data_IF_469116132958
#
_entry.id   IF_469116132958
#
_cell.length_a   1.000
_cell.length_b   1.000
_cell.length_c   1.000
_cell.angle_alpha   90.00
_cell.angle_beta   90.00
_cell.angle_gamma   90.00
#
_symmetry.space_group_name_H-M   'P 1'
#
loop_
_entity.id
_entity.type
_entity.pdbx_description
1 polymer ?
#
# COMPACT_ATOMS: atom_id res chain seq x y z
N UNK A 1 9.05 22.47 -5.84
CA UNK A 1 8.55 23.36 -4.33
C UNK A 1 9.36 23.45 -3.35
N UNK A 2 10.31 24.38 -2.69
CA UNK A 2 11.03 23.81 -1.20
C UNK A 2 9.90 23.19 -0.40
N UNK A 3 10.53 22.26 0.01
CA UNK A 3 9.69 21.25 0.67
C UNK A 3 9.77 21.76 2.53
N UNK A 4 10.43 22.73 2.47
CA UNK A 4 10.60 22.98 3.68
C UNK A 4 9.51 24.12 4.33
N UNK A 5 8.33 24.38 3.30
CA UNK A 5 7.41 24.99 3.89
C UNK A 5 6.26 24.58 4.20
N UNK A 6 6.30 23.21 4.69
CA UNK A 6 5.06 22.39 5.15
C UNK A 6 5.16 22.29 6.09
N UNK A 7 6.21 22.03 6.98
CA UNK A 7 6.73 21.81 8.07
C UNK A 7 6.07 22.78 9.29
N UNK A 8 5.60 22.61 10.60
CA UNK A 8 5.00 21.35 10.88
C UNK A 8 4.04 20.73 10.27
N UNK A 9 3.84 19.76 10.40
CA UNK A 9 2.37 18.83 9.66
C UNK A 9 1.71 18.83 11.27
N UNK A 10 0.57 19.63 11.04
CA UNK A 10 -0.33 20.01 12.75
C UNK A 10 -1.75 19.25 12.63
N UNK A 11 -2.27 18.81 11.63
CA UNK A 11 -3.35 18.17 11.51
C UNK A 11 -3.43 17.38 10.34
N UNK A 12 -4.82 16.49 10.11
CA UNK A 12 -4.89 15.81 8.80
C UNK A 12 -4.95 16.71 7.61
N UNK A 13 -5.56 17.73 7.73
CA UNK A 13 -5.26 18.89 6.41
C UNK A 13 -4.00 19.47 6.17
N UNK A 14 -3.37 19.06 7.33
CA UNK A 14 -1.94 19.19 6.43
C UNK A 14 -1.65 18.55 5.97
N UNK A 15 -1.59 17.33 6.39
CA UNK A 15 -1.43 15.87 6.04
C UNK A 15 -1.72 15.53 4.51
N UNK A 16 -3.26 16.21 4.36
CA UNK A 16 -3.71 15.94 2.76
C UNK A 16 -2.93 17.22 1.62
N UNK A 17 -2.34 18.08 2.70
CA UNK A 17 -1.78 19.06 1.29
C UNK A 17 -0.49 18.55 1.20
N UNK A 18 0.30 17.78 2.12
CA UNK A 18 1.86 17.21 1.64
C UNK A 18 1.10 15.99 0.46
N UNK A 19 0.19 15.46 0.34
CA UNK A 19 -0.03 14.04 -0.57
C UNK A 19 -0.54 15.21 -1.81
N UNK A 20 -1.30 16.37 -1.86
CA UNK A 20 -1.65 16.72 -2.90
C UNK A 20 -0.43 17.30 -3.64
N UNK A 21 0.69 17.40 -2.97
CA UNK A 21 1.84 18.27 -3.75
C UNK A 21 2.52 16.74 -4.22
N UNK A 22 2.97 16.37 -3.49
CA UNK A 22 3.56 15.28 -3.77
C UNK A 22 3.20 14.46 -5.11
N UNK A 23 1.81 14.01 -4.82
CA UNK A 23 0.73 13.77 -6.14
C UNK A 23 0.62 14.68 -7.26
N UNK A 24 1.39 16.05 -7.38
CA UNK A 24 1.48 16.84 -8.61
C UNK A 24 2.86 16.01 -9.31
N UNK A 25 3.54 15.45 -8.73
CA UNK A 25 4.80 15.40 -9.08
C UNK A 25 4.69 13.97 -9.83
N UNK A 26 5.57 13.72 -11.04
CA UNK A 26 5.65 12.50 -11.63
C UNK A 26 6.31 11.76 -11.18
N UNK A 27 6.96 11.45 -9.91
CA UNK A 27 7.91 10.69 -9.43
C UNK A 27 7.27 11.41 -7.60
N UNK A 28 6.30 10.84 -6.95
CA UNK A 28 5.62 11.40 -5.46
C UNK A 28 6.86 10.71 -4.60
N UNK A 29 7.21 11.60 -4.17
CA UNK A 29 8.15 10.70 -2.56
C UNK A 29 7.87 9.97 -1.66
N UNK A 30 7.91 8.40 -2.12
CA UNK A 30 7.54 7.42 -1.26
C UNK A 30 7.85 7.60 0.15
N UNK A 31 8.81 7.74 0.53
CA UNK A 31 9.78 7.47 1.71
C UNK A 31 8.73 8.92 2.57
N UNK A 32 8.99 9.72 1.97
CA UNK A 32 8.50 11.05 2.75
C UNK A 32 6.94 10.84 2.79
N UNK A 33 6.20 10.00 2.22
CA UNK A 33 4.74 10.21 2.54
C UNK A 33 4.57 9.03 3.22
N UNK A 34 5.40 7.86 3.23
CA UNK A 34 5.10 6.61 4.17
C UNK A 34 6.02 6.56 5.59
N UNK A 35 6.79 7.91 5.71
CA UNK A 35 6.94 8.23 6.70
C UNK A 35 6.06 8.99 7.81
N UNK A 36 6.04 9.96 6.88
CA UNK A 36 4.32 11.21 7.51
C UNK A 36 3.32 9.88 7.96
N UNK A 37 2.81 9.63 7.22
CA UNK A 37 1.73 8.24 7.37
C UNK A 37 2.10 7.45 8.56
N UNK A 38 2.85 7.28 8.73
CA UNK A 38 3.12 6.41 9.60
C UNK A 38 3.56 6.62 11.04
N UNK A 39 4.04 7.98 10.98
CA UNK A 39 3.58 9.08 12.03
C UNK A 39 2.59 9.33 12.61
N UNK A 40 1.52 9.69 11.78
CA UNK A 40 0.64 10.23 12.63
C UNK A 40 -0.74 8.41 12.70
N UNK A 41 -0.15 7.58 11.96
CA UNK A 41 -0.96 6.73 12.68
C UNK A 41 -0.67 5.97 13.72
N UNK A 42 0.59 5.84 13.90
CA UNK A 42 1.24 5.18 15.67
C UNK A 42 0.65 6.48 16.44
N UNK A 43 0.82 7.80 16.58
CA UNK A 43 0.28 8.47 17.36
C UNK A 43 -1.21 8.61 18.06
N UNK A 44 -2.11 8.21 16.23
CA UNK A 44 -3.73 8.53 16.68
C UNK A 44 -4.04 6.61 17.14
N UNK A 45 -3.05 5.33 17.28
CA UNK A 45 -3.53 4.21 17.23
C UNK A 45 -2.93 4.53 18.70
N UNK A 46 -1.83 4.93 19.10
CA UNK A 46 -1.31 4.49 20.76
C UNK A 46 -2.82 4.43 21.42
N UNK A 47 -2.31 3.52 22.83
CA UNK A 47 -3.42 3.86 23.55
C UNK A 47 -3.05 5.06 24.66
N UNK A 48 -3.92 5.45 24.73
CA UNK A 48 -3.98 7.15 25.71
C UNK A 48 -4.14 8.02 25.19
N UNK A 49 -3.85 8.14 23.62
CA UNK A 49 -3.57 9.05 22.69
C UNK A 49 -4.55 10.13 22.91
N UNK A 50 -4.27 11.60 24.00
CA UNK A 50 -4.93 12.30 24.17
C UNK A 50 -5.65 13.53 22.79
N UNK A 51 -6.62 13.56 23.02
CA UNK A 51 -7.75 14.44 21.78
C UNK A 51 -7.26 15.61 20.60
N UNK A 52 -5.87 15.48 20.87
CA UNK A 52 -5.06 16.55 20.55
C UNK A 52 -4.31 15.69 19.06
N UNK A 53 -4.37 16.34 17.97
CA UNK A 53 -4.02 15.71 16.32
C UNK A 53 -2.34 16.26 16.61
N UNK A 54 -1.40 14.49 16.49
CA UNK A 54 -0.09 14.71 16.61
C UNK A 54 0.60 15.75 15.80
N UNK A 55 1.41 16.66 15.97
CA UNK A 55 2.41 17.60 15.31
C UNK A 55 3.51 16.96 14.68
N UNK A 56 4.28 16.76 13.68
CA UNK A 56 4.94 16.38 13.05
C UNK A 56 6.10 17.67 13.04
N UNK A 57 7.12 17.70 13.61
CA UNK A 57 8.30 19.05 13.35
C UNK A 57 9.10 18.66 11.86
N UNK A 58 10.06 19.74 11.56
CA UNK A 58 10.73 19.25 10.86
C UNK A 58 11.83 18.61 11.41
N UNK A 59 12.52 18.68 12.34
CA UNK A 59 13.66 18.26 13.01
C UNK A 59 13.43 16.81 13.18
N UNK A 60 12.36 15.89 13.80
CA UNK A 60 12.41 15.09 13.24
C UNK A 60 11.97 14.46 12.55
N UNK A 61 11.56 14.58 11.11
CA UNK A 61 10.79 14.00 9.48
C UNK A 61 12.39 13.96 9.26
N UNK A 62 13.45 15.28 9.33
CA UNK A 62 14.67 14.99 9.02
C UNK A 62 15.52 13.98 9.28
N UNK A 63 15.37 13.95 10.69
CA UNK A 63 16.50 12.86 11.46
C UNK A 63 15.82 11.78 11.12
N UNK A 64 14.64 11.44 11.00
CA UNK A 64 14.11 9.72 10.15
C UNK A 64 14.54 9.88 8.56
N UNK A 65 14.15 10.98 7.84
CA UNK A 65 14.67 10.59 6.57
C UNK A 65 16.21 10.95 6.02
N UNK A 66 16.79 11.47 7.01
CA UNK A 66 18.45 11.45 7.40
C UNK A 66 18.75 9.96 7.71
N UNK A 67 18.20 9.11 8.54
CA UNK A 67 18.49 7.72 8.89
C UNK A 67 18.07 6.89 8.06
N UNK A 68 17.02 7.25 7.04
CA UNK A 68 16.80 6.04 6.02
C UNK A 68 17.73 6.34 4.96
N UNK A 69 18.37 7.89 4.28
CA UNK A 69 19.15 7.86 3.27
C UNK A 69 20.58 7.76 3.96
N UNK A 70 21.33 7.71 5.15
CA UNK A 70 22.29 7.15 5.35
C UNK A 70 22.38 5.29 5.16
N UNK A 71 21.49 4.90 5.54
CA UNK A 71 21.26 3.33 5.92
C UNK A 71 21.51 2.91 4.06
N UNK A 72 21.06 3.85 3.27
CA UNK A 72 20.51 3.43 1.40
C UNK A 72 22.15 3.49 1.26
N UNK A 73 23.05 4.60 1.07
CA UNK A 73 24.09 5.45 1.24
C UNK A 73 25.55 4.30 1.56
N UNK A 74 24.81 4.03 2.73
CA UNK A 74 26.08 3.11 3.06
C UNK A 74 26.47 1.95 2.28
N UNK A 75 25.61 1.41 2.39
CA UNK A 75 25.00 -0.09 1.46
C UNK A 75 25.12 -0.21 -0.51
N UNK A 76 24.46 0.85 -0.74
CA UNK A 76 24.60 1.15 -1.96
C UNK A 76 24.81 1.84 -3.07
N UNK A 77 24.87 1.70 -3.88
CA UNK A 77 25.19 2.83 -4.94
C UNK A 77 23.91 3.74 -6.04
N UNK A 78 23.83 5.14 -5.89
CA UNK A 78 23.24 5.53 -6.58
C UNK A 78 23.32 5.42 -8.18
N UNK A 79 22.01 4.92 -8.77
CA UNK A 79 21.74 4.92 -10.24
C UNK A 79 21.67 6.85 -10.69
N UNK A 80 23.19 6.97 -10.74
CA UNK A 80 23.70 8.10 -11.87
C UNK A 80 23.42 8.12 -13.25
N UNK A 81 23.55 6.83 -13.83
CA UNK A 81 23.33 6.64 -14.87
C UNK A 81 21.84 5.97 -15.57
N UNK A 82 21.05 6.25 -14.72
CA UNK A 82 19.83 6.15 -15.59
C UNK A 82 19.43 4.43 -15.87
N UNK A 83 20.22 3.72 -15.61
CA UNK A 83 20.06 1.98 -16.37
C UNK A 83 18.67 1.47 -15.54
N UNK A 84 18.00 0.59 -16.14
CA UNK A 84 17.09 0.06 -15.89
C UNK A 84 17.92 -1.35 -14.09
N UNK A 85 16.97 -1.22 -13.26
CA UNK A 85 17.28 -2.01 -12.07
C UNK A 85 17.50 -3.74 -12.56
N UNK A 86 18.93 -4.37 -11.90
CA UNK A 86 18.49 -5.88 -12.41
C UNK A 86 18.54 -6.51 -11.16
N UNK A 87 18.15 -7.76 -11.40
CA UNK A 87 17.39 -8.96 -10.13
C UNK A 87 18.52 -8.88 -9.23
N UNK A 88 20.08 -8.66 -9.61
CA UNK A 88 20.88 -8.89 -8.49
C UNK A 88 20.88 -7.37 -7.59
N UNK A 89 20.50 -6.33 -7.82
CA UNK A 89 20.35 -4.95 -7.79
C UNK A 89 19.22 -5.22 -6.68
N UNK A 90 17.85 -5.57 -7.23
CA UNK A 90 16.76 -5.96 -6.22
C UNK A 90 16.78 -6.51 -5.19
N UNK A 91 17.46 -7.60 -5.42
CA UNK A 91 17.94 -8.69 -4.32
C UNK A 91 18.70 -8.10 -3.16
N UNK A 92 19.65 -7.65 -4.13
CA UNK A 92 20.24 -7.03 -2.89
C UNK A 92 19.80 -5.90 -1.62
N UNK A 93 18.62 -5.10 -2.48
CA UNK A 93 18.16 -3.84 -2.04
C UNK A 93 17.12 -5.12 -0.65
N UNK A 94 16.37 -6.52 -1.43
CA UNK A 94 15.97 -6.94 -0.67
C UNK A 94 16.32 -7.44 1.13
N UNK A 95 17.13 -7.94 0.44
CA UNK A 95 18.44 -8.40 1.74
C UNK A 95 18.95 -7.39 2.65
N UNK A 96 19.21 -6.02 2.02
CA UNK A 96 19.55 -4.99 2.90
C UNK A 96 18.40 -4.70 4.29
N UNK A 97 17.03 -4.58 3.20
CA UNK A 97 16.04 -4.05 4.64
C UNK A 97 15.56 -5.74 5.15
N UNK A 98 15.80 -6.83 4.98
CA UNK A 98 15.26 -7.91 5.80
C UNK A 98 16.82 -8.15 7.20
N UNK A 99 18.37 -7.75 6.73
CA UNK A 99 18.69 -7.70 7.54
C UNK A 99 18.53 -7.05 8.57
N UNK A 100 18.22 -5.43 8.56
CA UNK A 100 17.55 -4.55 8.97
C UNK A 100 16.38 -5.34 10.00
N UNK A 101 15.60 -6.33 9.33
CA UNK A 101 14.68 -6.60 10.24
C UNK A 101 14.44 -7.01 11.75
N UNK A 102 14.12 -6.98 12.55
CA UNK A 102 14.11 -7.41 13.94
C UNK A 102 14.11 -9.03 14.19
N UNK A 103 14.81 -9.60 14.29
CA UNK A 103 14.81 -11.51 14.08
C UNK A 103 13.30 -11.73 14.70
N UNK A 104 12.84 -11.48 15.40
CA UNK A 104 11.82 -12.23 16.39
C UNK A 104 10.91 -10.52 16.73
N UNK A 105 10.02 -10.82 15.89
CA UNK A 105 8.74 -9.99 16.56
C UNK A 105 7.40 -10.51 15.21
N UNK A 106 5.82 -10.56 15.87
CA UNK A 106 4.66 -11.05 15.42
C UNK A 106 4.85 -10.41 14.10
N UNK A 107 4.93 -11.01 13.06
CA UNK A 107 4.51 -10.45 11.73
C UNK A 107 3.20 -9.57 10.99
N UNK A 108 2.40 -10.57 11.54
CA UNK A 108 0.89 -9.71 11.50
C UNK A 108 0.60 -9.00 12.48
N UNK A 109 1.49 -7.97 13.05
CA UNK A 109 0.99 -7.23 14.05
C UNK A 109 0.44 -6.09 13.14
N UNK A 110 -0.12 -5.39 13.87
CA UNK A 110 -0.67 -3.92 12.74
C UNK A 110 0.32 -2.59 13.37
N UNK A 111 0.48 -1.70 12.51
CA UNK A 111 0.90 -0.63 12.61
C UNK A 111 2.62 -0.62 12.20
N UNK A 112 2.77 -2.20 11.71
CA UNK A 112 4.52 -2.40 10.76
C UNK A 112 4.03 -2.44 9.25
N UNK A 113 2.99 -1.70 8.73
CA UNK A 113 3.18 -2.06 7.40
C UNK A 113 4.26 -0.47 6.48
N UNK A 114 4.87 0.50 7.02
CA UNK A 114 5.46 2.25 6.74
C UNK A 114 6.83 2.18 7.17
N UNK A 115 7.35 2.77 6.77
CA UNK A 115 9.11 3.31 6.94
C UNK A 115 8.89 3.59 8.10
N UNK A 116 7.82 4.63 8.43
CA UNK A 116 7.63 4.92 10.27
C UNK A 116 8.14 3.36 11.27
N UNK A 117 7.72 2.62 10.78
CA UNK A 117 7.14 1.50 11.80
C UNK A 117 9.53 0.93 11.43
N UNK A 118 9.53 0.86 10.05
CA UNK A 118 10.98 0.11 9.77
C UNK A 118 11.88 0.89 10.55
N UNK A 119 11.55 2.00 10.49
CA UNK A 119 12.91 3.27 10.91
C UNK A 119 13.09 3.74 12.68
N UNK A 120 11.87 3.19 13.00
CA UNK A 120 11.95 3.36 14.26
C UNK A 120 11.22 2.05 15.16
N UNK A 121 11.39 1.29 14.80
CA UNK A 121 11.01 -0.18 15.83
C UNK A 121 11.93 -1.71 14.56
N UNK A 122 12.50 -1.10 13.23
CA UNK A 122 12.86 -2.05 12.89
C UNK A 122 11.98 -3.52 12.29
N UNK A 123 10.61 -3.11 11.60
CA UNK A 123 9.71 -4.46 12.03
C UNK A 123 8.57 -3.59 10.90
N UNK A 124 8.65 -4.76 10.02
CA UNK A 124 7.42 -4.65 8.23
C UNK A 124 7.31 -5.89 8.47
N UNK A 125 5.64 -5.91 8.20
CA UNK A 125 4.88 -7.05 7.33
C UNK A 125 5.31 -7.22 5.76
N UNK A 126 4.53 -8.68 5.52
CA UNK A 126 4.71 -8.52 4.29
C UNK A 126 5.06 -7.39 3.36
N UNK A 127 3.74 -7.33 3.19
CA UNK A 127 3.74 -5.68 2.45
C UNK A 127 4.33 -4.50 2.70
N UNK A 128 4.62 -4.21 3.94
CA UNK A 128 5.81 -3.06 4.41
C UNK A 128 7.17 -3.32 3.54
N UNK A 129 7.32 -4.52 3.36
CA UNK A 129 8.91 -5.09 3.34
C UNK A 129 8.72 -4.80 1.48
N UNK A 130 8.10 -5.21 0.97
CA UNK A 130 7.98 -4.40 -0.67
C UNK A 130 7.94 -3.71 -1.07
N UNK A 131 6.98 -2.88 -0.10
CA UNK A 131 6.99 -1.68 -0.38
C UNK A 131 8.14 -0.66 -0.06
N UNK A 132 8.89 -1.01 0.86
CA UNK A 132 9.81 -0.41 1.25
C UNK A 132 11.20 -0.48 0.33
N UNK A 133 11.15 -1.97 -0.29
CA UNK A 133 12.36 -2.14 -1.19
C UNK A 133 11.97 -0.87 -2.59
N UNK A 134 10.75 -0.89 -3.10
CA UNK A 134 10.09 -0.02 -4.04
C UNK A 134 10.46 1.57 -3.48
N UNK A 135 10.56 1.91 -2.59
CA UNK A 135 11.19 3.40 -1.96
C UNK A 135 12.25 3.14 -1.91
N UNK A 136 13.27 2.35 -1.14
CA UNK A 136 14.77 2.72 -2.18
C UNK A 136 15.23 2.27 -2.87
N UNK A 137 14.72 1.56 -3.79
CA UNK A 137 14.98 1.29 -5.32
C UNK A 137 14.46 3.10 -5.89
N UNK A 138 13.36 3.90 -5.66
CA UNK A 138 13.20 4.85 -5.78
C UNK A 138 13.84 6.26 -5.18
N UNK A 139 14.05 6.04 -3.73
CA UNK A 139 15.69 7.02 -3.07
C UNK A 139 17.28 7.06 -4.41
N UNK A 140 17.61 5.65 -5.08
CA UNK A 140 18.25 5.68 -5.43
C UNK A 140 18.29 5.94 -7.15
N UNK A 141 17.31 5.89 -7.63
CA UNK A 141 16.55 6.52 -8.89
C UNK A 141 16.21 5.62 -9.75
N UNK A 142 16.36 4.28 -9.12
CA UNK A 142 15.43 3.38 -10.20
C UNK A 142 14.00 3.51 -10.11
N UNK A 143 13.95 4.19 -11.05
CA UNK A 143 12.14 4.87 -11.27
C UNK A 143 11.79 3.62 -12.74
N UNK A 144 12.36 2.79 -12.71
CA UNK A 144 11.54 1.74 -13.01
C UNK A 144 11.53 0.47 -12.33
N UNK A 145 11.36 0.35 -11.02
CA UNK A 145 11.05 -1.07 -10.04
C UNK A 145 9.80 -0.26 -9.48
N UNK A 146 8.38 -1.34 -9.72
CA UNK A 146 7.21 -0.48 -9.13
C UNK A 146 6.81 -1.90 -8.28
N UNK A 147 5.95 -1.51 -7.55
CA UNK A 147 5.38 -2.59 -6.69
C UNK A 147 4.22 -3.56 -7.41
N UNK A 148 4.04 -4.60 -7.35
CA UNK A 148 2.59 -5.37 -7.73
C UNK A 148 2.42 -5.74 -6.63
N UNK A 149 1.07 -6.06 -6.77
CA UNK A 149 0.42 -6.11 -5.19
C UNK A 149 -1.06 -7.52 -6.26
N UNK A 150 -0.83 -8.69 -5.30
CA UNK A 150 -2.26 -9.48 -5.41
C UNK A 150 -2.96 -9.42 -4.32
N UNK A 151 -4.23 -9.69 -4.36
CA UNK A 151 -5.05 -9.75 -3.28
C UNK A 151 -4.50 -10.55 -1.56
N UNK A 152 -3.58 -11.00 -1.30
CA UNK A 152 -2.91 -11.81 -0.09
C UNK A 152 -1.32 -11.25 -0.17
N UNK A 153 -0.56 -10.35 -1.26
CA UNK A 153 0.86 -11.08 -1.23
C UNK A 153 1.90 -9.66 -2.83
N UNK A 154 2.44 -9.38 -2.12
CA UNK A 154 3.17 -8.19 -2.71
C UNK A 154 4.70 -8.30 -3.38
N UNK A 155 5.12 -8.49 -4.54
CA UNK A 155 6.54 -8.25 -4.76
C UNK A 155 6.85 -7.00 -5.48
N UNK A 156 8.09 -7.38 -6.78
CA UNK A 156 8.42 -5.88 -7.12
C UNK A 156 8.56 -6.47 -8.88
N UNK A 157 7.93 -5.61 -9.71
CA UNK A 157 8.21 -5.37 -11.36
C UNK A 157 9.43 -4.52 -11.76
N UNK A 158 10.15 -4.72 -12.51
CA UNK A 158 11.28 -3.87 -12.98
C UNK A 158 12.23 -4.25 -14.43
N UNK A 159 12.84 -3.73 -14.26
CA UNK A 159 13.64 -3.93 -16.03
C UNK A 159 12.88 -3.23 -16.84
N UNK A 160 13.37 -3.57 -18.40
CA UNK A 160 13.03 -2.73 -19.51
C UNK A 160 11.55 -3.07 -20.29
N UNK A 161 10.97 -2.45 -19.53
CA UNK A 161 9.13 -2.35 -19.65
C UNK A 161 8.59 -2.77 -18.48
N UNK A 162 9.07 -3.09 -17.45
CA UNK A 162 8.70 -3.86 -16.41
C UNK A 162 8.38 -5.10 -16.55
N UNK A 163 8.99 -5.58 -17.31
CA UNK A 163 8.96 -7.38 -17.72
C UNK A 163 9.79 -8.43 -16.79
N UNK A 164 10.18 -7.63 -16.01
CA UNK A 164 10.86 -8.78 -14.52
C UNK A 164 10.37 -8.32 -13.55
N UNK A 165 9.91 -10.14 -12.56
CA UNK A 165 9.86 -9.85 -11.73
C UNK A 165 10.22 -10.20 -10.49
N UNK A 166 10.39 -9.87 -9.50
CA UNK A 166 11.30 -10.46 -8.10
C UNK A 166 10.24 -10.24 -7.13
N UNK A 167 10.14 -12.07 -6.00
CA UNK A 167 9.40 -12.04 -4.74
C UNK A 167 10.91 -11.11 -4.12
N UNK A 168 10.74 -10.46 -2.49
CA UNK A 168 11.17 -9.72 -2.32
C UNK A 168 11.27 -9.88 -0.56
N UNK A 169 9.96 -10.22 -0.54
CA UNK A 169 9.49 -9.92 0.73
C UNK A 169 8.98 -12.56 0.62
N UNK A 170 8.37 -12.42 2.22
CA UNK A 170 7.88 -13.71 2.41
C UNK A 170 6.32 -13.51 1.99
N UNK A 171 5.55 -14.85 1.82
CA UNK A 171 4.62 -15.20 1.84
C UNK A 171 3.80 -16.44 3.04
N UNK A 172 3.59 -16.05 3.85
CA UNK A 172 2.90 -17.32 4.90
C UNK A 172 4.05 -17.55 6.02
N UNK A 173 3.67 -18.55 6.75
CA UNK A 173 4.49 -18.99 7.79
C UNK A 173 5.59 -20.13 6.75
N UNK A 174 7.10 -19.72 6.83
CA UNK A 174 8.14 -20.61 6.53
C UNK A 174 8.41 -20.85 5.22
N UNK A 175 8.17 -19.81 4.01
CA UNK A 175 8.09 -19.57 2.61
C UNK A 175 9.42 -18.17 2.76
N UNK A 176 10.35 -18.05 3.52
CA UNK A 176 11.30 -16.89 3.19
C UNK A 176 12.34 -17.02 2.24
N UNK A 177 12.20 -18.42 1.27
CA UNK A 177 13.64 -18.51 0.93
C UNK A 177 13.13 -18.38 -0.76
N UNK A 178 11.93 -17.52 -1.49
CA UNK A 178 11.52 -17.24 -2.70
C UNK A 178 12.36 -16.02 -3.40
N UNK A 179 12.51 -15.18 -2.15
CA UNK A 179 13.36 -13.89 -2.42
C UNK A 179 14.27 -13.71 -3.68
N UNK A 180 14.82 -12.78 -4.47
CA UNK A 180 15.27 -12.63 -5.70
C UNK A 180 14.79 -13.68 -6.70
N UNK A 181 14.04 -14.78 -6.70
CA UNK A 181 13.16 -15.16 -7.79
C UNK A 181 12.29 -14.94 -8.47
N UNK A 182 12.05 -15.14 -9.37
CA UNK A 182 10.63 -14.86 -10.55
C UNK A 182 9.48 -15.24 -9.71
N UNK A 183 8.53 -14.75 -10.06
CA UNK A 183 7.04 -14.93 -10.00
C UNK A 183 6.74 -15.58 -11.49
N UNK A 184 6.60 -16.79 -10.71
CA UNK A 184 5.92 -17.88 -12.06
C UNK A 184 4.58 -17.74 -11.98
N UNK A 185 4.60 -17.49 -13.49
CA UNK A 185 3.05 -17.14 -13.88
C UNK A 185 2.63 -18.30 -14.93
N UNK A 186 3.72 -19.55 -14.78
CA UNK A 186 3.53 -20.55 -15.85
C UNK A 186 2.99 -21.67 -14.76
N UNK A 187 2.10 -22.74 -15.75
CA UNK A 187 2.45 -24.15 -14.80
C UNK A 187 1.20 -23.63 -13.98
N UNK A 188 1.02 -24.81 -12.54
CA UNK A 188 0.22 -24.59 -11.70
C UNK A 188 0.26 -23.49 -10.41
N UNK A 189 1.35 -22.72 -10.90
CA UNK A 189 1.51 -21.47 -9.75
C UNK A 189 0.65 -20.51 -10.67
N UNK A 190 0.85 -20.33 -12.02
CA UNK A 190 -0.20 -19.58 -12.97
C UNK A 190 -1.59 -19.29 -13.04
N UNK A 191 -2.18 -20.59 -12.07
CA UNK A 191 -3.61 -20.28 -11.76
C UNK A 191 -3.99 -20.43 -10.47
N UNK A 192 -3.03 -19.55 -9.71
CA UNK A 192 -2.73 -19.59 -8.34
C UNK A 192 -3.73 -18.20 -7.98
N UNK A 193 -4.47 -17.86 -6.95
CA UNK A 193 -5.28 -16.67 -6.45
C UNK A 193 -4.12 -16.16 -5.60
N UNK A 194 -2.99 -16.63 -5.26
CA UNK A 194 -1.83 -15.77 -4.56
C UNK A 194 -1.41 -15.00 -5.31
N UNK A 195 -1.34 -15.51 -6.69
CA UNK A 195 -0.89 -14.46 -8.02
C UNK A 195 -2.01 -13.93 -9.08
N UNK A 196 -3.25 -14.23 -8.80
CA UNK A 196 -4.28 -13.86 -9.47
C UNK A 196 -4.18 -14.34 -10.79
N UNK A 197 -4.15 -15.47 -11.40
CA UNK A 197 -3.62 -16.37 -12.51
C UNK A 197 -2.89 -14.88 -13.55
N UNK A 198 -1.77 -14.15 -13.01
CA UNK A 198 -1.02 -13.36 -13.78
C UNK A 198 -1.52 -12.21 -13.97
N UNK A 199 -3.04 -11.69 -13.58
CA UNK A 199 -3.37 -10.56 -13.69
C UNK A 199 -3.47 -9.94 -12.47
N UNK A 200 -1.85 -9.77 -11.46
CA UNK A 200 -2.01 -8.79 -10.65
C UNK A 200 -2.16 -7.24 -10.72
N UNK A 201 -2.49 -6.33 -9.86
CA UNK A 201 -1.99 -4.67 -9.89
C UNK A 201 -0.95 -4.63 -9.69
N UNK A 202 -0.16 -4.17 -11.27
CA UNK A 202 1.15 -3.49 -11.31
C UNK A 202 1.02 -2.26 -10.68
N UNK A 203 1.44 -1.64 -10.09
CA UNK A 203 1.42 -0.34 -9.31
C UNK A 203 1.85 0.73 -10.46
N UNK A 204 1.61 1.80 -11.16
CA UNK A 204 2.06 3.04 -11.18
C UNK A 204 2.52 3.63 -9.74
N UNK A 205 3.64 4.98 -9.93
CA UNK A 205 4.23 5.49 -8.51
C UNK A 205 2.63 6.06 -7.59
N UNK A 206 1.65 6.78 -8.47
CA UNK A 206 0.65 6.89 -7.95
C UNK A 206 -0.16 5.71 -7.23
N UNK A 207 -0.01 5.11 -7.62
CA UNK A 207 -1.26 3.16 -7.42
C UNK A 207 0.43 3.38 -6.01
N UNK A 208 1.16 3.16 -6.02
CA UNK A 208 1.74 3.02 -4.87
C UNK A 208 1.59 3.70 -3.95
N UNK A 209 1.67 5.27 -4.45
CA UNK A 209 0.58 5.44 -3.26
C UNK A 209 -0.29 5.57 -2.48
N UNK A 210 -1.43 5.22 -3.51
CA UNK A 210 -2.74 4.47 -3.26
C UNK A 210 -2.83 3.04 -2.12
N UNK A 211 -1.47 2.53 -2.20
CA UNK A 211 -1.30 1.26 -1.85
C UNK A 211 -0.90 1.65 -0.32
N UNK A 212 -0.27 2.57 -0.01
CA UNK A 212 0.04 2.80 1.54
C UNK A 212 -0.97 3.47 1.92
N UNK A 213 -1.86 4.48 1.07
CA UNK A 213 -3.42 5.07 2.07
C UNK A 213 -4.46 3.65 2.09
N UNK A 214 -4.31 2.39 1.33
CA UNK A 214 -5.44 1.68 1.44
C UNK A 214 -4.53 0.71 2.92
N UNK A 215 -3.09 0.76 2.88
CA UNK A 215 -2.93 -0.03 4.13
C UNK A 215 -2.99 0.65 5.39
N UNK A 216 -3.27 1.92 5.74
CA UNK A 216 -3.25 2.88 7.00
C UNK A 216 -4.26 1.58 7.68
N UNK A 217 -4.26 2.01 8.73
CA UNK A 217 -4.76 1.06 10.19
C UNK A 217 -5.20 1.60 11.39
N UNK A 218 -6.87 1.99 11.10
CA UNK A 218 -7.21 2.36 11.79
C UNK A 218 -7.45 2.02 13.51
N UNK A 219 -7.34 0.76 13.45
CA UNK A 219 -7.82 0.24 14.69
C UNK A 219 -6.71 0.22 15.94
N UNK A 220 -7.24 0.66 16.77
CA UNK A 220 -6.28 0.78 18.32
C UNK A 220 -6.39 -0.45 19.38
N UNK A 221 -7.50 -1.22 19.05
CA UNK A 221 -8.08 -2.61 19.65
C UNK A 221 -8.77 -3.31 19.08
N UNK A 222 -8.96 -4.69 20.10
CA UNK A 222 -9.93 -5.31 19.00
C UNK A 222 -11.79 -5.05 18.77
N UNK A 223 -11.94 -3.65 19.50
CA UNK A 223 -13.24 -3.22 19.50
C UNK A 223 -13.13 -2.00 19.61
N UNK A 224 -12.04 -1.27 19.08
CA UNK A 224 -11.87 0.77 18.74
C UNK A 224 -10.89 0.76 17.62
N UNK A 225 -11.17 1.74 17.13
CA UNK A 225 -10.68 2.21 15.97
C UNK A 225 -10.81 3.69 15.97
N UNK A 226 -9.27 4.51 15.26
CA UNK A 226 -9.29 6.06 15.57
C UNK A 226 -10.01 6.46 14.42
N UNK A 227 -10.93 6.92 15.17
CA UNK A 227 -12.01 7.84 13.68
C UNK A 227 -11.62 8.92 12.63
N UNK A 228 -10.48 9.58 13.49
CA UNK A 228 -9.04 10.45 12.85
C UNK A 228 -8.17 10.00 11.79
N UNK A 229 -7.83 8.53 12.28
CA UNK A 229 -7.31 8.61 11.12
C UNK A 229 -8.34 7.32 9.83
N UNK A 230 -9.22 7.02 10.45
CA UNK A 230 -10.17 6.63 9.32
C UNK A 230 -10.61 8.02 8.42
N UNK A 231 -11.01 9.04 8.77
CA UNK A 231 -11.33 10.28 8.00
C UNK A 231 -10.02 10.77 6.94
N UNK A 232 -8.95 10.50 7.99
CA UNK A 232 -8.06 10.75 6.70
C UNK A 232 -7.48 9.47 5.88
N UNK A 233 -7.52 8.58 5.75
CA UNK A 233 -7.22 7.74 4.74
C UNK A 233 -9.07 7.63 4.21
N UNK A 234 -9.96 8.22 4.08
CA UNK A 234 -10.86 8.52 3.43
C UNK A 234 -10.64 9.06 2.80
N UNK A 235 -10.44 10.52 3.09
CA UNK A 235 -9.94 12.01 2.67
C UNK A 235 -8.71 11.77 1.32
N UNK A 236 -7.79 10.92 1.68
CA UNK A 236 -6.78 10.49 1.03
C UNK A 236 -7.24 9.87 -0.25
N UNK A 237 -7.98 8.68 -0.01
CA UNK A 237 -8.74 7.91 -0.92
C UNK A 237 -9.67 8.47 -2.26
N UNK A 238 -10.57 9.38 -1.51
CA UNK A 238 -11.13 10.48 -2.18
C UNK A 238 -10.20 11.67 -3.05
N UNK A 239 -9.19 12.08 -2.64
CA UNK A 239 -7.95 12.64 -3.77
C UNK A 239 -7.64 11.89 -4.21
N UNK A 240 -7.07 10.37 -4.56
CA UNK A 240 -6.67 9.22 -5.17
C UNK A 240 -7.70 9.61 -6.46
N UNK A 241 -8.76 9.11 -5.59
CA UNK A 241 -9.95 9.39 -6.69
C UNK A 241 -10.24 9.88 -7.68
N UNK A 242 -10.13 11.36 -7.15
CA UNK A 242 -10.41 12.48 -8.05
C UNK A 242 -9.68 13.13 -8.99
N UNK A 243 -7.97 12.54 -8.52
CA UNK A 243 -7.19 12.46 -9.48
C UNK A 243 -6.86 11.39 -10.76
N UNK A 244 -7.71 10.45 -10.80
CA UNK A 244 -8.11 8.73 -11.46
C UNK A 244 -7.12 7.89 -10.81
N UNK A 245 -6.15 8.39 -9.78
CA UNK A 245 -5.29 7.20 -9.27
C UNK A 245 -5.75 5.70 -8.66
N UNK A 246 -6.82 5.91 -8.48
CA UNK A 246 -8.06 4.76 -8.04
C UNK A 246 -8.60 3.66 -9.39
N UNK A 247 -8.67 4.66 -10.87
CA UNK A 247 -9.08 3.96 -12.02
C UNK A 247 -8.94 2.32 -12.06
N UNK A 248 -7.78 2.18 -11.57
CA UNK A 248 -7.02 0.50 -11.79
C UNK A 248 -6.59 0.01 -10.62
N UNK A 249 -7.53 0.36 -9.49
CA UNK A 249 -7.26 -0.58 -8.44
C UNK A 249 -8.10 -0.93 -7.42
N UNK A 250 -8.85 -1.95 -7.60
CA UNK A 250 -10.15 -2.69 -7.29
C UNK A 250 -10.30 -3.04 -5.83
N UNK A 251 -8.81 -2.98 -5.00
CA UNK A 251 -8.54 -2.59 -3.59
C UNK A 251 -8.98 -1.69 -3.26
N UNK A 252 -8.14 -0.71 -3.51
CA UNK A 252 -8.45 0.95 -3.41
C UNK A 252 -10.01 1.24 -3.23
N UNK A 253 -10.98 1.13 -4.26
CA UNK A 253 -11.81 1.52 -4.42
C UNK A 253 -12.94 0.85 -3.30
N UNK A 254 -12.16 -0.97 -3.09
CA UNK A 254 -13.20 -1.84 -2.08
C UNK A 254 -13.06 -0.87 -0.65
N UNK A 255 -11.49 -0.23 -0.47
CA UNK A 255 -11.30 0.08 1.21
C UNK A 255 -12.39 1.93 0.87
N UNK A 256 -12.46 2.39 0.05
CA UNK A 256 -13.03 3.78 -0.14
C UNK A 256 -14.26 3.35 0.26
N UNK A 257 -14.97 2.12 -0.40
CA UNK A 257 -16.50 2.34 -0.64
C UNK A 257 -17.11 1.44 1.15
N UNK A 258 -16.00 0.97 1.80
CA UNK A 258 -16.06 0.69 3.42
C UNK A 258 -16.23 1.84 3.74
N UNK A 259 -15.18 2.19 3.76
CA UNK A 259 -15.49 4.00 4.56
C UNK A 259 -16.40 4.51 4.36
N UNK A 260 -16.85 5.00 3.33
CA UNK A 260 -18.27 5.68 2.66
C UNK A 260 -19.73 5.00 3.13
N UNK A 261 -19.53 3.57 3.47
CA UNK A 261 -20.80 2.86 4.32
C UNK A 261 -20.65 3.23 5.68
N UNK A 262 -19.50 3.83 6.18
CA UNK A 262 -19.60 3.93 7.70
C UNK A 262 -19.91 5.77 7.62
N UNK A 263 -19.29 6.26 7.17
CA UNK A 263 -19.14 7.98 7.47
C UNK A 263 -19.17 8.22 5.60
N UNK A 264 -20.56 8.26 4.88
CA UNK A 264 -21.05 8.54 3.48
C UNK A 264 -20.19 10.06 3.68
N UNK A 265 -19.38 10.97 3.01
CA UNK A 265 -19.22 12.42 2.38
C UNK A 265 -20.45 12.63 1.43
N UNK A 266 -20.68 14.34 1.87
CA UNK A 266 -21.64 15.07 0.85
C UNK A 266 -21.60 15.18 -0.44
N UNK A 267 -22.42 14.99 -1.25
CA UNK A 267 -21.94 15.32 -2.91
C UNK A 267 -20.68 14.31 -3.80
N UNK A 268 -20.82 12.95 -2.79
CA UNK A 268 -19.91 11.92 -3.42
C UNK A 268 -20.84 10.34 -3.43
N UNK A 269 -19.85 9.65 -4.63
CA UNK A 269 -20.80 8.29 -4.96
C UNK A 269 -20.91 8.08 -3.92
N UNK A 270 -21.46 6.75 -3.62
CA UNK A 270 -22.56 6.03 -2.49
C UNK A 270 -21.66 4.93 -2.23
N UNK A 271 -21.82 4.20 -1.09
CA UNK A 271 -20.70 3.10 -1.16
C UNK A 271 -21.05 1.80 -1.98
N UNK A 272 -21.78 1.79 -2.35
CA UNK A 272 -22.83 0.72 -3.85
C UNK A 272 -22.08 0.75 -4.38
N UNK A 273 -21.95 2.68 -5.29
CA UNK A 273 -21.77 2.85 -6.62
C UNK A 273 -20.26 2.75 -6.59
N UNK A 274 -19.27 2.76 -5.62
CA UNK A 274 -17.62 2.92 -5.42
C UNK A 274 -17.15 1.11 -5.58
N UNK A 275 -17.91 0.33 -4.78
CA UNK A 275 -17.69 -1.26 -4.87
C UNK A 275 -18.32 -1.80 -6.11
N UNK A 276 -19.13 -1.11 -6.46
CA UNK A 276 -20.13 -1.36 -8.00
C UNK A 276 -18.74 -1.38 -9.38
N UNK A 277 -17.92 -0.07 -9.16
CA UNK A 277 -17.15 0.37 -9.94
C UNK A 277 -15.65 -0.67 -9.69
N UNK A 278 -15.16 -1.09 -8.30
CA UNK A 278 -14.22 -2.17 -7.74
C UNK A 278 -14.27 -3.20 -8.95
N UNK A 279 -15.57 -3.76 -9.18
CA UNK A 279 -15.92 -5.03 -9.93
C UNK A 279 -15.98 -4.62 -11.42
N UNK A 280 -16.29 -3.61 -11.76
CA UNK A 280 -16.28 -3.36 -13.52
C UNK A 280 -14.72 -2.73 -13.72
N UNK A 281 -13.52 -2.75 -13.15
CA UNK A 281 -12.19 -2.65 -13.05
C UNK A 281 -11.58 -3.75 -13.01
N UNK A 282 -12.06 -5.26 -11.93
CA UNK A 282 -11.43 -6.64 -12.54
C UNK A 282 -12.21 -6.92 -13.23
N UNK A 283 -13.41 -6.97 -14.17
CA UNK A 283 -13.76 -7.33 -15.02
C UNK A 283 -12.78 -7.14 -16.46
N UNK A 284 -13.27 -6.00 -16.38
CA UNK A 284 -12.30 -5.04 -17.44
C UNK A 284 -10.66 -4.70 -17.56
N UNK A 285 -9.84 -4.67 -16.53
CA UNK A 285 -8.20 -4.71 -17.06
C UNK A 285 -7.85 -5.68 -16.51
N UNK A 286 -8.47 -6.66 -15.32
CA UNK A 286 -8.08 -7.66 -14.37
C UNK A 286 -8.47 -9.48 -14.93
N UNK A 287 -9.12 -8.83 -16.34
CA UNK A 287 -9.58 -10.43 -16.50
C UNK A 287 -10.84 -11.12 -15.67
N UNK A 288 -11.48 -10.44 -14.87
CA UNK A 288 -12.22 -11.35 -13.54
C UNK A 288 -11.68 -11.99 -13.02
N UNK A 289 -10.52 -12.09 -12.97
CA UNK A 289 -9.36 -12.85 -11.97
C UNK A 289 -9.51 -12.53 -10.00
N UNK A 290 -9.67 -10.86 -10.12
CA UNK A 290 -9.64 -10.76 -8.81
C UNK A 290 -10.97 -11.11 -7.89
N UNK A 291 -11.10 -11.51 -6.40
CA UNK A 291 -12.38 -12.25 -5.78
C UNK A 291 -12.99 -11.39 -4.93
N UNK A 292 -11.76 -10.35 -4.06
CA UNK A 292 -12.48 -9.12 -3.26
C UNK A 292 -12.97 -8.45 -3.47
N UNK A 293 -13.22 -7.84 -4.64
CA UNK A 293 -14.15 -7.21 -5.25
C UNK A 293 -16.04 -7.27 -5.55
N UNK A 294 -15.79 -8.77 -5.09
CA UNK A 294 -17.37 -9.33 -5.45
C UNK A 294 -17.49 -9.66 -4.13
N UNK A 295 -16.80 -9.78 -2.72
CA UNK A 295 -16.75 -10.17 -1.67
C UNK A 295 -17.16 -8.73 -0.77
N UNK A 296 -16.78 -7.48 -1.25
CA UNK A 296 -16.77 -6.59 -0.29
C UNK A 296 -18.18 -5.99 -0.63
N UNK A 297 -18.46 -6.19 -1.93
CA UNK A 297 -19.87 -5.56 -2.19
C UNK A 297 -21.37 -6.51 -1.65
N UNK A 298 -20.52 -7.96 -1.43
CA UNK A 298 -21.53 -9.17 -0.76
C UNK A 298 -21.69 -8.91 0.67
N UNK A 299 -20.42 -8.08 1.32
CA UNK A 299 -20.24 -7.95 2.67
C UNK A 299 -21.28 -6.42 2.63
N UNK A 300 -21.20 -5.51 1.96
CA UNK A 300 -22.27 -4.48 2.02
C UNK A 300 -23.46 -5.01 2.10
N UNK A 301 -23.95 -5.64 0.45
CA UNK A 301 -25.19 -6.25 0.78
C UNK A 301 -26.06 -7.01 2.13
N UNK A 302 -24.75 -7.95 2.60
CA UNK A 302 -25.52 -8.46 3.71
C UNK A 302 -25.30 -7.59 5.10
N UNK A 303 -24.46 -6.88 5.57
CA UNK A 303 -24.76 -6.10 6.55
C UNK A 303 -25.88 -4.99 5.96
N UNK A 304 -26.58 -4.31 4.89
CA UNK A 304 -27.52 -4.14 4.37
C UNK A 304 -28.63 -5.25 4.91
N UNK A 305 -28.59 -6.21 5.32
CA UNK A 305 -29.83 -7.04 5.13
C UNK A 305 -30.38 -7.50 4.24
N UNK A 306 -29.76 -7.02 2.88
CA UNK A 306 -29.89 -7.59 1.26
C UNK A 306 -29.32 -8.95 1.22
N UNK A 307 -29.75 -9.79 1.61
CA UNK A 307 -29.37 -11.45 1.75
C UNK A 307 -29.35 -12.01 0.35
N UNK A 308 -30.71 -11.41 -0.30
CA UNK A 308 -30.46 -12.34 -1.53
C UNK A 308 -29.57 -11.34 -2.87
N UNK A 309 -28.85 -10.87 -2.30
CA UNK A 309 -27.98 -9.56 -2.91
C UNK A 309 -26.81 -10.42 -2.79
N UNK A 310 -26.41 -10.44 -1.64
CA UNK A 310 -25.55 -10.71 -0.86
C UNK A 310 -24.83 -11.86 -1.74
N UNK A 311 -25.92 -12.95 -1.55
CA UNK A 311 -25.60 -14.46 -1.98
C UNK A 311 -24.97 -14.23 -3.32
N UNK A 312 -26.18 -13.65 -4.04
CA UNK A 312 -25.56 -12.99 -5.79
C UNK A 312 -23.87 -13.12 -5.93
N UNK A 313 -23.39 -12.10 -5.11
CA UNK A 313 -21.75 -11.71 -4.75
C UNK A 313 -21.11 -12.71 -4.27
N UNK A 314 -21.45 -13.32 -3.36
CA UNK A 314 -20.68 -14.35 -3.08
C UNK A 314 -20.46 -15.58 -4.35
N UNK A 315 -21.93 -15.69 -4.80
CA UNK A 315 -21.39 -16.83 -5.90
C UNK A 315 -20.52 -16.73 -7.11
N UNK A 316 -20.84 -15.09 -7.29
CA UNK A 316 -20.33 -15.03 -8.12
C UNK A 316 -18.37 -15.01 -7.82
N UNK A 317 -18.21 -14.47 -6.45
CA UNK A 317 -17.00 -14.47 -5.79
C UNK A 317 -15.73 -15.89 -6.31
N UNK A 318 -17.10 -17.03 -5.57
CA UNK A 318 -17.07 -18.46 -5.86
C UNK A 318 -16.87 -19.15 -7.09
N UNK A 319 -17.25 -18.20 -8.07
CA UNK A 319 -17.16 -18.72 -9.25
C UNK A 319 -15.41 -18.04 -9.93
N UNK A 320 -15.40 -17.24 -9.18
CA UNK A 320 -13.60 -16.33 -9.56
C UNK A 320 -13.06 -17.31 -9.06
N UNK A 321 -12.72 -17.65 -7.60
CA UNK A 321 -11.85 -18.07 -6.83
C UNK A 321 -11.82 -19.73 -7.45
N UNK A 322 -12.62 -20.30 -8.28
CA UNK A 322 -12.77 -21.65 -8.45
C UNK A 322 -12.53 -21.90 -10.56
N UNK A 323 -12.18 -20.66 -10.91
CA UNK A 323 -10.93 -20.56 -12.15
C UNK A 323 -9.61 -21.28 -12.18
#
# INVERSE_FOLDING_TARGET
>A
MDTDSRFPVKDISAVIEVFKAELSDAEPNLTKLSIILGFFETALTCKGSMNQCPSLDKETYDALAGKFQALIQKNLNANKERRPATREFVTDVADLIWSCLSKSYFKDKPHIQNLYSFLTGNRLDCFGVAFAVVAVCQALGYNDVHLALSEDHAWVVFGENGKETAEVTWHGKGNEDKRGRPVDFDGNNGCSWLYLSGYPVKCTRYMEVASMVSSINPTISSSSDSSELAGLQQSLLWLLYDLGHLERYPLGLGNLGDLEEISPTANRPGAEEILKQGIRVNQTIYKDQHVYPYTYLAGFYHRQKQFMKAMEYWVKAAHVAGK
#
